data_IF_398780362613
#
_entry.id   IF_398780362613
#
_cell.length_a   1.000
_cell.length_b   1.000
_cell.length_c   1.000
_cell.angle_alpha   90.00
_cell.angle_beta   90.00
_cell.angle_gamma   90.00
#
_symmetry.space_group_name_H-M   'P 1'
#
loop_
_entity.id
_entity.type
_entity.pdbx_description
1 polymer ?
#
# COMPACT_ATOMS: atom_id res chain seq x y z
N UNK A 1 14.80 -52.71 57.14
CA UNK A 1 15.78 -51.76 56.42
C UNK A 1 15.39 -51.88 55.03
N UNK A 2 14.14 -52.57 54.41
CA UNK A 2 13.79 -52.20 52.99
C UNK A 2 12.56 -51.05 52.63
N UNK A 3 11.80 -50.72 53.83
CA UNK A 3 10.58 -49.74 53.50
C UNK A 3 11.03 -48.26 53.08
N UNK A 4 12.07 -47.89 54.32
CA UNK A 4 12.79 -45.95 54.34
C UNK A 4 13.31 -45.95 52.89
N UNK A 5 14.12 -47.45 52.06
CA UNK A 5 14.52 -46.76 50.75
C UNK A 5 13.39 -46.62 49.58
N UNK A 6 12.61 -47.31 49.69
CA UNK A 6 11.35 -47.46 48.61
C UNK A 6 10.81 -45.96 48.55
N UNK A 7 10.52 -44.91 49.86
CA UNK A 7 10.20 -43.80 50.12
C UNK A 7 11.21 -43.16 49.86
N UNK A 8 12.00 -42.89 49.63
CA UNK A 8 13.32 -42.10 49.47
C UNK A 8 13.02 -42.08 47.79
N UNK A 9 13.31 -43.01 46.97
CA UNK A 9 13.15 -43.20 45.82
C UNK A 9 11.33 -42.58 45.25
N UNK A 10 10.42 -42.99 45.30
CA UNK A 10 9.40 -42.59 45.41
C UNK A 10 9.13 -40.89 45.44
N UNK A 11 9.63 -40.43 46.34
CA UNK A 11 10.05 -38.98 46.99
C UNK A 11 10.83 -38.20 45.54
N UNK A 12 12.12 -38.76 45.20
CA UNK A 12 13.09 -38.46 44.58
C UNK A 12 12.39 -38.25 42.64
N UNK A 13 11.32 -39.08 42.43
CA UNK A 13 11.25 -39.52 41.42
C UNK A 13 9.91 -38.20 40.99
N UNK A 14 8.79 -38.27 41.98
CA UNK A 14 8.16 -37.32 41.59
C UNK A 14 8.83 -35.83 41.79
N UNK A 15 9.45 -35.05 42.98
CA UNK A 15 9.84 -33.89 42.29
C UNK A 15 10.99 -34.04 41.26
N UNK A 16 11.50 -34.73 40.53
CA UNK A 16 12.05 -34.70 38.97
C UNK A 16 10.88 -34.19 37.91
N UNK A 17 9.52 -34.75 37.88
CA UNK A 17 8.81 -34.40 36.82
C UNK A 17 7.80 -33.23 37.20
N UNK A 18 8.17 -32.44 38.22
CA UNK A 18 7.49 -31.49 38.73
C UNK A 18 8.17 -30.36 37.81
N UNK A 19 9.71 -30.40 38.19
CA UNK A 19 10.74 -29.74 37.09
C UNK A 19 10.55 -29.67 35.99
N UNK A 20 10.36 -30.83 35.20
CA UNK A 20 10.56 -30.79 33.78
C UNK A 20 9.27 -30.48 33.40
N UNK A 21 8.21 -30.45 34.05
CA UNK A 21 6.67 -29.54 33.66
C UNK A 21 7.19 -27.39 34.10
N UNK A 22 7.38 -27.63 35.13
CA UNK A 22 7.84 -26.13 35.21
C UNK A 22 8.43 -25.30 34.06
N UNK A 23 10.07 -26.26 33.42
CA UNK A 23 10.49 -25.55 32.64
C UNK A 23 10.08 -25.10 31.12
N UNK A 24 8.59 -26.20 31.05
CA UNK A 24 7.62 -25.83 29.59
C UNK A 24 6.62 -24.82 29.77
N UNK A 25 6.90 -24.43 30.93
CA UNK A 25 5.60 -23.37 31.75
C UNK A 25 6.50 -22.04 30.91
N UNK A 26 7.97 -22.05 30.43
CA UNK A 26 8.64 -20.64 31.20
C UNK A 26 9.51 -21.13 29.94
N UNK A 27 8.83 -19.92 28.47
CA UNK A 27 9.65 -19.56 27.43
C UNK A 27 8.57 -20.62 26.37
N UNK A 28 8.04 -19.80 25.64
CA UNK A 28 8.02 -17.90 25.30
C UNK A 28 7.04 -17.23 25.26
N UNK A 29 6.53 -17.09 26.34
CA UNK A 29 5.58 -15.46 26.28
C UNK A 29 6.36 -14.55 25.41
N UNK A 30 7.35 -14.46 24.90
CA UNK A 30 8.01 -13.38 24.17
C UNK A 30 6.28 -13.02 23.47
N UNK A 31 5.42 -12.27 23.86
CA UNK A 31 4.73 -12.33 22.29
C UNK A 31 5.24 -11.58 21.24
N UNK A 32 5.03 -12.53 20.30
CA UNK A 32 5.31 -12.11 18.65
C UNK A 32 4.31 -11.48 18.79
N UNK A 33 4.72 -10.18 18.84
CA UNK A 33 4.62 -8.63 18.35
C UNK A 33 5.36 -8.89 17.38
N UNK A 34 5.21 -9.72 15.91
CA UNK A 34 5.06 -8.68 15.09
C UNK A 34 4.45 -7.09 14.93
N UNK A 35 4.73 -6.07 15.53
CA UNK A 35 4.58 -5.48 15.02
C UNK A 35 4.05 -5.04 13.73
N UNK A 36 2.90 -5.60 13.66
CA UNK A 36 2.62 -5.30 12.16
C UNK A 36 2.91 -4.15 11.96
N UNK A 37 3.38 -3.21 11.37
CA UNK A 37 3.74 -1.75 11.45
C UNK A 37 2.44 -1.52 10.30
N UNK A 38 2.02 -0.94 10.79
CA UNK A 38 0.34 -0.55 10.34
C UNK A 38 0.44 0.37 8.91
N UNK A 39 0.16 -0.43 7.93
CA UNK A 39 0.37 0.18 6.62
C UNK A 39 0.05 1.53 6.57
N UNK A 40 0.63 3.08 6.50
CA UNK A 40 0.01 4.28 5.91
C UNK A 40 -0.25 4.60 4.73
N UNK A 41 -2.00 4.02 4.76
CA UNK A 41 -2.85 4.20 3.46
C UNK A 41 -3.59 5.44 3.38
N UNK A 42 -3.07 6.14 2.10
CA UNK A 42 -3.90 7.64 1.70
C UNK A 42 -5.26 7.19 0.63
N UNK A 43 -6.33 7.42 2.20
CA UNK A 43 -7.74 7.18 1.40
C UNK A 43 -8.08 8.16 0.23
N UNK A 44 -8.82 7.41 -0.39
CA UNK A 44 -9.66 8.33 -1.69
C UNK A 44 -9.99 10.07 -0.94
N UNK A 45 -9.70 10.75 -1.48
CA UNK A 45 -10.60 12.23 -1.12
C UNK A 45 -11.72 12.74 -1.75
N UNK A 46 -11.85 11.88 -2.97
CA UNK A 46 -13.22 12.42 -3.83
C UNK A 46 -13.68 11.34 -4.13
N UNK A 47 -13.52 10.31 -4.07
CA UNK A 47 -14.42 8.99 -4.56
C UNK A 47 -16.35 9.63 -4.08
N UNK A 48 -17.14 9.06 -4.93
CA UNK A 48 -18.53 9.16 -5.05
C UNK A 48 -18.37 10.96 -5.53
N UNK A 49 -17.50 11.71 -5.36
CA UNK A 49 -17.92 12.93 -6.42
C UNK A 49 -17.21 13.60 -7.47
N UNK A 50 -16.14 13.04 -7.75
CA UNK A 50 -15.06 12.91 -9.19
C UNK A 50 -15.41 12.07 -9.57
N UNK A 51 -15.63 10.72 -9.13
CA UNK A 51 -15.80 9.20 -9.86
C UNK A 51 -16.89 8.76 -9.01
N UNK A 52 -17.05 7.65 -9.53
CA UNK A 52 -17.63 6.55 -8.50
C UNK A 52 -16.99 5.84 -7.50
N UNK A 53 -17.94 5.72 -6.27
CA UNK A 53 -16.72 5.08 -5.47
C UNK A 53 -17.07 3.80 -5.24
N UNK A 54 -18.01 3.61 -6.15
CA UNK A 54 -18.00 2.04 -6.41
C UNK A 54 -17.83 1.57 -7.11
N UNK A 55 -16.72 -0.21 -6.90
CA UNK A 55 -15.86 -0.84 -8.04
C UNK A 55 -16.47 -1.33 -9.15
N UNK A 56 -17.56 -1.74 -9.39
CA UNK A 56 -17.86 -1.75 -10.87
C UNK A 56 -17.93 -1.04 -11.48
N UNK A 57 -19.00 -0.14 -11.15
CA UNK A 57 -19.53 1.06 -11.59
C UNK A 57 -18.15 2.27 -11.80
N UNK A 58 -17.28 2.54 -11.16
CA UNK A 58 -15.52 2.90 -11.49
C UNK A 58 -15.10 1.77 -12.77
N UNK A 59 -15.29 0.59 -12.86
CA UNK A 59 -14.81 -0.31 -13.66
C UNK A 59 -15.29 -0.14 -15.29
N UNK A 60 -16.26 -0.44 -14.99
CA UNK A 60 -17.34 -0.12 -16.16
C UNK A 60 -17.38 1.44 -16.38
N UNK A 61 -17.32 2.36 -15.90
CA UNK A 61 -16.99 3.65 -16.42
C UNK A 61 -15.81 3.94 -17.09
N UNK A 62 -14.51 3.57 -17.02
CA UNK A 62 -13.47 3.79 -17.31
C UNK A 62 -12.97 2.65 -18.69
N UNK A 63 -13.83 1.48 -18.63
CA UNK A 63 -13.59 0.62 -19.75
C UNK A 63 -14.65 1.54 -20.84
N UNK A 64 -15.56 1.97 -20.83
CA UNK A 64 -17.02 2.54 -21.47
C UNK A 64 -15.47 4.00 -21.74
N UNK A 65 -14.85 4.65 -21.52
CA UNK A 65 -14.14 5.71 -21.81
C UNK A 65 -13.06 5.43 -22.81
N UNK A 66 -12.31 4.05 -22.19
CA UNK A 66 -11.14 3.76 -23.09
C UNK A 66 -11.42 3.15 -24.58
N UNK A 67 -12.65 2.34 -24.37
CA UNK A 67 -13.11 1.76 -25.59
C UNK A 67 -13.75 2.31 -26.43
N UNK A 68 -13.85 3.50 -26.40
CA UNK A 68 -14.45 4.75 -27.07
C UNK A 68 -13.56 5.70 -27.55
N UNK A 69 -12.28 5.40 -27.36
CA UNK A 69 -11.11 6.39 -28.01
C UNK A 69 -11.24 5.54 -29.48
N UNK A 70 -11.22 6.73 -30.62
CA UNK A 70 -11.03 6.45 -32.13
C UNK A 70 -9.34 6.80 -32.34
N UNK A 71 -8.52 6.33 -32.31
CA UNK A 71 -7.34 6.62 -32.73
C UNK A 71 -6.55 5.24 -32.61
N UNK A 72 -5.19 5.91 -33.63
CA UNK A 72 -3.69 4.98 -33.19
C UNK A 72 -3.11 5.39 -32.09
N UNK A 73 -2.43 4.31 -32.14
CA UNK A 73 -1.62 3.56 -30.82
C UNK A 73 0.04 4.33 -31.50
N UNK A 74 0.28 5.41 -30.51
CA UNK A 74 1.84 5.76 -30.92
C UNK A 74 3.04 5.21 -30.59
N UNK A 75 3.79 4.86 -31.69
CA UNK A 75 4.68 4.14 -32.18
C UNK A 75 6.14 4.73 -30.89
N UNK A 76 6.66 3.68 -30.10
CA UNK A 76 7.76 3.60 -29.77
C UNK A 76 7.76 3.92 -27.99
N UNK A 77 8.50 4.26 -27.27
CA UNK A 77 8.22 4.20 -25.59
C UNK A 77 7.89 5.51 -25.48
N UNK A 78 6.50 5.12 -24.70
CA UNK A 78 5.71 6.35 -24.17
C UNK A 78 6.63 7.28 -22.57
N UNK A 79 7.21 8.11 -22.86
CA UNK A 79 7.85 8.52 -21.33
C UNK A 79 6.43 9.27 -20.73
N UNK A 80 5.68 10.09 -20.89
CA UNK A 80 4.70 10.86 -20.35
C UNK A 80 4.07 10.83 -20.72
N UNK A 81 2.44 11.66 -19.77
CA UNK A 81 1.50 11.79 -20.58
C UNK A 81 0.94 13.06 -20.37
N UNK A 82 0.09 13.85 -20.43
CA UNK A 82 -0.64 14.92 -20.24
C UNK A 82 -2.18 14.43 -20.28
N UNK A 83 -2.65 14.79 -19.11
CA UNK A 83 -4.45 14.29 -18.58
C UNK A 83 -5.03 15.38 -17.79
N UNK A 84 -6.69 16.01 -18.07
CA UNK A 84 -7.23 16.70 -17.09
C UNK A 84 -7.33 15.73 -15.91
N UNK A 85 -7.60 16.55 -14.87
CA UNK A 85 -8.11 15.84 -13.43
C UNK A 85 -9.54 16.22 -12.88
N UNK A 86 -10.25 17.05 -13.83
CA UNK A 86 -11.90 17.33 -13.55
C UNK A 86 -12.66 16.35 -12.96
N UNK A 87 -13.48 15.92 -12.84
CA UNK A 87 -14.75 14.79 -12.45
C UNK A 87 -14.63 14.40 -13.91
N UNK A 88 -15.26 12.98 -13.78
CA UNK A 88 -15.43 12.00 -14.61
C UNK A 88 -16.03 12.77 -16.22
N UNK A 89 -17.65 13.23 -15.18
CA UNK A 89 -18.08 13.69 -16.06
C UNK A 89 -18.26 14.52 -16.89
N UNK A 90 -16.85 15.44 -16.85
CA UNK A 90 -16.66 16.30 -17.65
C UNK A 90 -15.45 16.05 -18.04
N UNK A 91 -14.21 15.36 -18.18
CA UNK A 91 -12.87 15.35 -18.42
C UNK A 91 -12.67 13.57 -18.82
N UNK A 92 -13.78 12.72 -18.04
CA UNK A 92 -13.25 11.13 -18.44
C UNK A 92 -12.67 10.72 -19.93
N UNK A 93 -13.65 10.92 -20.56
CA UNK A 93 -13.35 10.46 -21.83
C UNK A 93 -12.06 11.03 -23.23
N UNK A 94 -11.97 12.62 -22.53
CA UNK A 94 -10.52 13.31 -22.70
C UNK A 94 -8.93 12.52 -22.01
N UNK A 95 -9.66 12.38 -21.06
CA UNK A 95 -8.16 11.50 -20.11
C UNK A 95 -8.42 10.23 -20.69
N UNK A 96 -8.92 9.51 -21.21
CA UNK A 96 -8.82 8.09 -21.70
C UNK A 96 -7.98 8.00 -22.95
N UNK A 97 -8.11 9.46 -24.10
CA UNK A 97 -7.27 9.57 -24.61
C UNK A 97 -5.85 9.47 -24.75
N UNK A 98 -5.41 9.46 -23.62
CA UNK A 98 -3.85 9.48 -23.40
C UNK A 98 -3.55 7.91 -22.17
N UNK A 99 -4.28 7.71 -21.74
CA UNK A 99 -4.58 6.54 -20.59
C UNK A 99 -4.59 4.91 -21.64
N UNK A 100 -4.80 5.63 -23.02
CA UNK A 100 -5.63 4.25 -23.91
C UNK A 100 -4.11 4.28 -25.02
N UNK A 101 -3.03 5.45 -24.91
CA UNK A 101 -1.50 4.85 -25.58
C UNK A 101 -0.74 4.26 -24.13
N UNK A 102 -0.97 3.93 -23.50
CA UNK A 102 -0.42 3.03 -22.48
C UNK A 102 -1.00 1.64 -22.14
N UNK A 103 -2.31 1.55 -22.50
CA UNK A 103 -3.13 0.16 -22.86
C UNK A 103 -2.05 -0.39 -23.46
N UNK A 104 -1.87 -2.12 -22.31
CA UNK A 104 -0.87 -3.04 -22.82
C UNK A 104 0.64 -2.78 -22.50
N UNK A 105 0.86 -1.98 -22.40
CA UNK A 105 2.39 -1.36 -22.32
C UNK A 105 2.37 -1.82 -20.17
N UNK A 106 3.87 -1.73 -20.40
CA UNK A 106 4.28 -2.05 -18.71
C UNK A 106 5.67 -1.17 -18.42
N UNK A 107 5.28 -0.56 -16.83
CA UNK A 107 6.02 0.39 -16.19
C UNK A 107 6.38 0.04 -14.92
N UNK A 108 7.58 0.04 -14.25
CA UNK A 108 7.56 -0.55 -13.38
C UNK A 108 7.09 0.33 -12.07
N UNK A 109 7.51 1.81 -12.25
CA UNK A 109 7.21 2.98 -11.61
C UNK A 109 6.37 3.89 -12.17
N UNK A 110 5.11 4.62 -11.74
CA UNK A 110 4.49 6.07 -12.34
C UNK A 110 4.70 7.03 -11.60
N UNK A 111 4.99 8.21 -11.92
CA UNK A 111 5.27 9.66 -10.91
C UNK A 111 4.01 10.33 -11.52
N UNK A 112 2.77 10.89 -10.61
CA UNK A 112 1.79 11.34 -10.72
C UNK A 112 2.46 12.94 -10.56
N UNK A 113 2.26 13.77 -11.49
CA UNK A 113 2.92 15.55 -10.86
C UNK A 113 1.93 15.97 -11.11
N UNK A 114 1.11 17.12 -10.13
CA UNK A 114 -0.53 17.88 -9.81
C UNK A 114 -0.09 18.88 -9.17
N UNK A 115 -0.57 19.99 -9.96
CA UNK A 115 -0.34 20.95 -9.16
C UNK A 115 -1.61 20.99 -7.79
N UNK A 116 -0.92 22.10 -6.86
CA UNK A 116 -1.74 21.96 -5.49
C UNK A 116 -2.80 23.43 -5.45
N UNK A 117 -4.34 22.95 -5.13
CA UNK A 117 -5.21 23.91 -5.35
C UNK A 117 -5.57 24.36 -3.97
N UNK A 118 -5.28 24.04 -2.89
CA UNK A 118 -5.65 24.57 -1.83
C UNK A 118 -4.27 24.93 -1.09
N UNK A 119 -3.09 24.38 -1.01
CA UNK A 119 -2.41 25.17 -0.08
C UNK A 119 -1.32 25.51 -0.94
N UNK A 120 -0.80 27.04 -0.64
CA UNK A 120 0.25 27.43 -1.27
C UNK A 120 1.84 26.23 -1.10
N UNK A 121 2.27 25.65 -2.09
CA UNK A 121 3.55 24.88 -2.31
C UNK A 121 4.98 25.89 -2.53
N UNK A 122 5.88 25.93 -2.16
CA UNK A 122 7.38 26.35 -2.64
C UNK A 122 7.90 25.17 -2.50
N UNK A 123 7.98 24.65 -4.27
CA UNK A 123 8.76 23.62 -4.43
C UNK A 123 7.63 22.43 -4.77
N UNK A 124 7.77 21.28 -4.50
CA UNK A 124 7.17 19.72 -4.70
C UNK A 124 6.90 18.83 -3.26
N UNK A 125 5.47 18.17 -2.91
CA UNK A 125 5.31 17.81 -2.26
C UNK A 125 5.36 16.32 -2.36
N UNK A 126 6.03 15.32 -1.47
CA UNK A 126 6.20 13.73 -1.74
C UNK A 126 5.81 13.35 -0.64
N UNK A 127 4.30 12.66 -0.34
CA UNK A 127 3.89 12.15 0.61
C UNK A 127 4.33 10.50 0.99
N UNK A 128 4.94 10.51 1.95
CA UNK A 128 5.08 9.27 2.92
C UNK A 128 4.69 8.57 3.20
N UNK A 129 3.08 7.62 2.16
CA UNK A 129 2.56 7.51 2.19
C UNK A 129 3.15 5.52 2.17
N UNK A 130 2.51 4.24 2.22
CA UNK A 130 2.77 3.22 1.53
C UNK A 130 2.31 2.79 0.40
N UNK A 131 0.96 2.93 0.79
CA UNK A 131 0.20 2.84 -0.76
C UNK A 131 -0.99 4.02 -0.95
N UNK A 132 -1.85 3.93 -1.90
CA UNK A 132 -2.58 4.94 -2.10
C UNK A 132 -4.03 4.00 -2.20
N UNK A 133 -5.11 3.90 -1.78
CA UNK A 133 -6.15 2.97 -1.55
C UNK A 133 -7.24 4.29 -2.68
N UNK A 134 -7.76 2.75 -3.90
CA UNK A 134 -8.90 3.38 -4.62
C UNK A 134 -9.98 2.54 -4.41
N UNK A 135 -11.07 2.91 -5.12
CA UNK A 135 -11.94 1.48 -5.56
C UNK A 135 -11.64 0.52 -6.10
N UNK A 136 -11.18 0.76 -7.30
CA UNK A 136 -10.16 -0.06 -7.64
C UNK A 136 -9.15 -1.40 -6.81
N UNK A 137 -8.23 -1.12 -5.84
CA UNK A 137 -7.88 -1.71 -4.69
C UNK A 137 -6.32 -0.80 -5.12
N UNK A 138 -5.69 -0.99 -3.79
CA UNK A 138 -4.54 -0.41 -3.25
C UNK A 138 -3.49 -0.59 -4.26
N UNK A 139 -2.84 0.85 -4.71
CA UNK A 139 -1.26 1.19 -5.71
C UNK A 139 -0.68 1.13 -4.50
N UNK A 140 0.54 0.07 -4.41
CA UNK A 140 1.74 0.82 -3.37
C UNK A 140 2.77 1.91 -4.37
N UNK A 141 2.93 2.38 -3.15
CA UNK A 141 4.17 3.71 -3.09
C UNK A 141 5.58 3.02 -3.59
N UNK A 142 6.38 3.50 -4.20
CA UNK A 142 7.63 3.32 -4.14
C UNK A 142 8.42 3.64 -3.61
N UNK A 143 8.84 3.15 -2.51
CA UNK A 143 9.15 3.87 -0.84
C UNK A 143 10.89 4.25 -1.19
N UNK A 144 11.22 3.84 -1.68
CA UNK A 144 12.76 3.77 -2.58
C UNK A 144 13.14 5.15 -2.48
N UNK A 145 12.21 5.92 -3.95
CA UNK A 145 12.12 6.80 -4.69
C UNK A 145 11.37 7.66 -3.46
N UNK A 146 10.49 7.47 -3.04
CA UNK A 146 10.11 8.86 -2.41
C UNK A 146 11.40 9.48 -0.77
N UNK A 147 12.20 8.02 -0.53
CA UNK A 147 12.77 8.72 0.60
C UNK A 147 14.14 9.38 0.31
N UNK A 148 14.46 8.75 -1.59
CA UNK A 148 15.45 9.51 -1.71
C UNK A 148 14.86 10.70 -2.23
N UNK A 149 13.95 11.25 -3.03
CA UNK A 149 13.76 12.35 -2.81
C UNK A 149 13.35 13.48 -1.65
N UNK A 150 12.91 12.99 -0.69
CA UNK A 150 12.75 13.87 0.77
C UNK A 150 14.04 13.50 1.36
N UNK A 151 15.06 12.94 0.92
CA UNK A 151 16.12 13.09 1.37
C UNK A 151 17.05 14.19 1.02
N UNK A 152 16.76 14.13 -0.28
CA UNK A 152 17.25 15.43 -1.21
C UNK A 152 16.92 17.00 -0.45
N UNK A 153 15.78 16.71 0.24
CA UNK A 153 15.49 18.27 0.90
C UNK A 153 15.09 19.15 -0.23
N UNK A 154 15.05 20.83 -0.42
CA UNK A 154 14.62 21.33 -1.51
C UNK A 154 14.85 21.08 -2.23
N UNK A 155 13.99 20.92 -3.61
CA UNK A 155 12.57 21.65 -3.52
C UNK A 155 11.43 20.71 -2.95
N UNK A 156 12.10 18.94 -2.21
CA UNK A 156 11.26 18.27 -2.03
C UNK A 156 11.13 18.03 -0.31
N UNK A 157 9.36 18.27 0.11
CA UNK A 157 9.15 17.70 1.33
C UNK A 157 7.84 17.25 1.70
N UNK A 158 7.95 17.15 2.76
CA UNK A 158 6.56 16.59 2.80
C UNK A 158 5.50 17.41 3.97
N UNK A 159 4.43 18.37 3.13
CA UNK A 159 3.51 18.97 3.38
C UNK A 159 2.06 18.04 3.81
#
# INVERSE_FOLDING_TARGET
MADQNKKQTALLLSARWWMVLAIIMIIPCLPFAHLIAQERIRKPAVAGYFYPKDKEELTKTVVDFISNVKHKQIDGKILGLISPHAGYVFSGQVAAYSYSQIKDRQYDTIIILGPSHRVYLKGASVGNWDAYATPLGKVKVNKEIVTSLLSIGEPFHFV
#
